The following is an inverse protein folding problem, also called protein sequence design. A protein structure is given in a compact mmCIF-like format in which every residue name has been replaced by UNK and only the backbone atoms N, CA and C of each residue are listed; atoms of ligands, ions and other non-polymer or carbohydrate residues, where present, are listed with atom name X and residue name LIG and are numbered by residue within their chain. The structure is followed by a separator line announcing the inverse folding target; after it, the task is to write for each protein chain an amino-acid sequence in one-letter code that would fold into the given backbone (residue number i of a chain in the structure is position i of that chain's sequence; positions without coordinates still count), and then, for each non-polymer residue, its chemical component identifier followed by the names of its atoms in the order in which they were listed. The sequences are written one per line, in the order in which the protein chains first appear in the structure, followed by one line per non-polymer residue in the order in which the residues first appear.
data_IF_391193579829
#
_entry.id   IF_391193579829
#
_cell.length_a   1.000
_cell.length_b   1.000
_cell.length_c   1.000
_cell.angle_alpha   90.00
_cell.angle_beta   90.00
_cell.angle_gamma   90.00
#
_symmetry.space_group_name_H-M   'P 1'
#
loop_
_entity.id
_entity.type
_entity.pdbx_description
1 polymer ?
#
# COMPACT_ATOMS: atom_id res chain seq x y z
N UNK A 1 22.37 9.09 -6.57
CA UNK A 1 22.79 7.84 -5.66
C UNK A 1 21.90 7.40 -4.12
N UNK A 2 20.70 7.02 -3.89
CA UNK A 2 20.36 6.40 -2.55
C UNK A 2 20.31 5.15 -2.30
N UNK A 3 21.69 5.08 -0.90
CA UNK A 3 21.69 3.84 -0.18
C UNK A 3 20.85 4.03 0.47
N UNK A 4 19.82 3.40 0.61
CA UNK A 4 18.88 3.26 2.19
C UNK A 4 19.25 1.53 2.15
N UNK A 5 19.97 1.43 3.73
CA UNK A 5 19.86 0.47 4.17
C UNK A 5 18.84 0.07 5.29
N UNK A 6 19.12 -1.47 5.75
CA UNK A 6 17.97 -2.45 6.24
C UNK A 6 17.38 -1.32 7.57
N UNK A 7 16.03 -2.15 8.38
CA UNK A 7 15.49 -1.12 9.33
C UNK A 7 16.63 -1.30 10.94
N UNK A 8 16.98 -0.10 10.92
CA UNK A 8 17.52 0.48 12.04
C UNK A 8 16.52 0.53 12.86
N UNK A 9 16.47 0.10 14.05
CA UNK A 9 16.19 0.79 15.67
C UNK A 9 16.21 1.94 15.34
N UNK A 10 15.07 2.90 15.22
CA UNK A 10 14.84 4.39 14.87
C UNK A 10 14.71 4.79 16.58
N UNK A 11 15.74 5.51 16.53
CA UNK A 11 15.79 6.19 18.40
C UNK A 11 14.45 7.04 18.78
N UNK A 12 13.93 7.63 17.76
CA UNK A 12 12.71 8.49 17.54
C UNK A 12 11.07 7.77 17.44
N UNK A 13 11.57 6.22 17.32
CA UNK A 13 10.20 5.06 17.07
C UNK A 13 8.82 5.70 17.51
N UNK A 14 8.98 6.15 19.27
CA UNK A 14 7.83 6.48 19.59
C UNK A 14 7.41 7.91 18.75
N UNK A 15 8.47 8.74 18.65
CA UNK A 15 7.63 9.89 17.80
C UNK A 15 6.89 9.61 16.76
N UNK A 16 7.48 9.02 15.39
CA UNK A 16 7.06 8.49 14.48
C UNK A 16 5.60 7.22 14.45
N UNK A 17 5.50 7.07 15.73
CA UNK A 17 4.54 5.77 15.77
C UNK A 17 3.34 7.09 15.82
N UNK A 18 3.47 8.12 17.03
CA UNK A 18 2.56 8.81 17.66
C UNK A 18 2.43 9.81 16.29
N UNK A 19 3.09 10.09 15.26
CA UNK A 19 2.73 11.29 14.15
C UNK A 19 1.91 10.04 12.78
N UNK A 20 2.55 8.76 13.02
CA UNK A 20 1.68 7.86 12.13
C UNK A 20 0.47 7.62 12.36
N UNK A 21 0.06 7.67 13.18
CA UNK A 21 -1.37 7.37 13.78
C UNK A 21 -2.34 8.97 14.31
N UNK A 22 -1.43 9.75 14.49
CA UNK A 22 -2.20 11.19 13.90
C UNK A 22 -2.71 11.42 12.55
N UNK A 23 -1.62 10.76 11.54
CA UNK A 23 -2.08 10.93 10.00
C UNK A 23 -2.92 10.28 9.94
N UNK A 24 -2.98 8.83 9.82
CA UNK A 24 -4.00 7.64 9.76
C UNK A 24 -5.21 8.30 10.39
N UNK A 25 -5.34 8.90 11.57
CA UNK A 25 -6.49 10.01 12.00
C UNK A 25 -7.29 11.08 11.01
N UNK A 26 -6.09 11.86 10.73
CA UNK A 26 -6.57 12.54 9.85
C UNK A 26 -7.04 12.87 8.31
N UNK A 27 -6.56 11.05 8.02
CA UNK A 27 -6.51 10.49 6.78
C UNK A 27 -8.34 10.32 6.85
N UNK A 28 -8.05 9.43 7.42
CA UNK A 28 -9.33 8.22 7.63
C UNK A 28 -10.68 8.69 7.83
N UNK A 29 -10.63 9.53 9.01
CA UNK A 29 -11.93 10.15 9.98
C UNK A 29 -11.88 11.73 9.18
N UNK A 30 -10.89 12.65 9.71
CA UNK A 30 -11.35 13.96 9.24
C UNK A 30 -11.05 14.11 7.42
N UNK A 31 -10.60 13.33 6.81
CA UNK A 31 -10.58 13.23 5.49
C UNK A 31 -9.53 14.44 4.63
N UNK A 32 -8.70 14.58 5.75
CA UNK A 32 -7.97 15.98 5.49
C UNK A 32 -6.48 15.16 5.16
N UNK A 33 -6.48 15.06 3.83
CA UNK A 33 -4.93 14.61 3.11
C UNK A 33 -3.86 15.42 3.50
N UNK A 34 -4.35 16.69 3.52
CA UNK A 34 -2.66 17.78 3.82
C UNK A 34 -2.26 17.60 5.04
N UNK A 35 -2.94 17.28 5.97
CA UNK A 35 -2.67 17.05 7.41
C UNK A 35 -1.89 15.58 7.08
N UNK A 36 -2.62 14.57 6.54
CA UNK A 36 -1.98 13.68 6.49
C UNK A 36 -0.77 13.32 6.03
N UNK A 37 0.04 13.94 4.93
CA UNK A 37 0.51 13.86 4.10
C UNK A 37 1.86 15.08 4.90
N UNK A 38 1.57 16.14 5.95
CA UNK A 38 2.29 16.39 6.66
C UNK A 38 2.97 16.29 7.73
N UNK A 39 2.36 15.09 8.41
CA UNK A 39 2.64 14.39 9.44
C UNK A 39 3.46 12.97 9.24
N UNK A 40 3.03 12.49 7.53
CA UNK A 40 3.91 10.98 7.39
C UNK A 40 5.28 11.91 6.74
N UNK A 41 5.41 12.94 6.55
CA UNK A 41 6.71 13.79 6.12
C UNK A 41 7.38 14.07 7.31
N UNK A 42 6.99 14.98 8.31
CA UNK A 42 7.37 14.68 9.55
C UNK A 42 7.99 13.64 10.20
N UNK A 43 7.41 12.20 10.41
CA UNK A 43 7.28 10.93 10.61
C UNK A 43 8.35 10.44 9.90
N UNK A 44 8.89 10.55 8.33
CA UNK A 44 9.90 10.07 7.58
C UNK A 44 11.06 10.83 7.87
N UNK A 45 11.28 12.25 8.26
CA UNK A 45 11.95 12.88 8.48
C UNK A 45 12.93 12.58 9.82
N UNK A 46 12.16 12.34 10.78
CA UNK A 46 12.36 12.44 12.23
C UNK A 46 12.89 10.86 12.31
N UNK A 47 12.61 10.08 11.46
CA UNK A 47 12.91 8.32 11.37
C UNK A 47 14.44 8.41 10.72
N UNK A 48 14.96 9.03 10.27
CA UNK A 48 16.18 9.17 9.57
C UNK A 48 17.09 10.32 10.94
N UNK A 49 17.00 10.47 11.31
CA UNK A 49 17.50 11.52 12.55
C UNK A 49 18.10 10.45 13.35
N UNK A 50 19.76 10.42 12.91
CA UNK A 50 20.63 9.33 14.04
C UNK A 50 20.65 9.75 15.74
N UNK A 51 20.25 10.63 16.14
CA UNK A 51 20.06 11.05 17.48
C UNK A 51 18.83 10.57 17.82
N UNK A 52 18.38 10.50 19.07
CA UNK A 52 17.09 10.79 19.77
C UNK A 52 16.70 12.00 20.47
N UNK A 53 15.67 12.69 19.56
CA UNK A 53 15.45 13.83 19.21
C UNK A 53 14.65 14.13 20.94
N UNK A 54 15.23 15.69 21.60
CA UNK A 54 14.94 15.83 23.21
C UNK A 54 13.93 17.13 23.13
N UNK A 55 13.76 18.01 22.30
CA UNK A 55 12.76 18.82 21.89
C UNK A 55 11.99 19.14 20.82
N UNK A 56 11.04 19.46 20.27
CA UNK A 56 10.28 19.83 19.28
C UNK A 56 10.64 21.39 18.86
N UNK A 57 12.06 22.08 19.36
CA UNK A 57 12.73 22.77 18.74
C UNK A 57 13.45 22.42 17.94
N UNK A 58 14.39 21.25 18.66
CA UNK A 58 15.43 20.64 17.57
C UNK A 58 14.63 19.84 16.14
N UNK A 59 13.29 18.98 16.81
CA UNK A 59 12.49 18.61 15.55
C UNK A 59 12.36 20.05 14.34
N UNK A 60 11.86 20.84 14.99
CA UNK A 60 11.61 22.11 13.98
C UNK A 60 12.96 22.38 12.80
N UNK A 61 14.36 22.18 13.42
CA UNK A 61 15.27 22.44 12.33
C UNK A 61 15.07 21.86 11.42
N UNK A 62 14.14 20.36 11.34
CA UNK A 62 14.59 19.37 9.88
C UNK A 62 13.53 20.12 9.14
N UNK A 63 13.71 20.07 8.08
CA UNK A 63 12.70 20.10 6.72
C UNK A 63 11.68 19.06 6.90
N UNK A 64 10.12 19.64 7.16
CA UNK A 64 9.40 18.82 6.96
C UNK A 64 8.54 18.46 8.25
N UNK A 65 8.91 19.49 9.55
CA UNK A 65 8.73 19.83 10.83
C UNK A 65 7.97 20.98 10.84
N UNK A 66 6.96 21.29 10.62
CA UNK A 66 5.96 22.53 11.14
C UNK A 66 6.20 23.10 12.79
N UNK A 67 5.70 23.94 13.04
CA UNK A 67 5.65 24.78 14.40
C UNK A 67 4.66 23.98 15.20
N UNK A 68 3.36 23.52 14.75
CA UNK A 68 2.00 22.83 15.20
C UNK A 68 2.67 21.47 15.78
N UNK A 69 3.45 20.62 14.50
CA UNK A 69 4.12 19.68 15.20
C UNK A 69 5.14 19.45 16.33
N UNK A 70 6.07 20.51 15.72
CA UNK A 70 6.84 20.93 16.68
C UNK A 70 6.43 20.48 18.47
N UNK A 71 5.21 21.47 18.67
CA UNK A 71 4.70 21.89 19.81
C UNK A 71 3.86 20.24 19.95
N UNK A 72 3.20 19.71 19.29
CA UNK A 72 2.96 17.95 19.79
C UNK A 72 4.11 16.96 20.35
N UNK A 73 5.18 17.01 19.53
CA UNK A 73 6.40 16.66 19.89
C UNK A 73 6.82 17.21 21.10
N UNK A 74 6.78 18.38 21.87
CA UNK A 74 7.67 18.68 22.56
C UNK A 74 5.90 18.28 24.13
N UNK A 75 5.16 18.32 23.82
CA UNK A 75 4.03 17.77 24.94
C UNK A 75 3.52 16.51 25.10
N UNK A 76 4.25 15.53 23.93
CA UNK A 76 4.33 13.78 23.89
C UNK A 76 5.78 13.53 24.62
N UNK A 77 7.07 14.33 24.69
CA UNK A 77 8.21 14.36 25.27
C UNK A 77 8.30 14.67 27.18
N UNK A 78 7.27 16.34 26.65
CA UNK A 78 7.13 15.89 28.43
C UNK A 78 6.31 15.43 29.21
N UNK A 79 5.11 14.59 28.54
CA UNK A 79 4.19 14.21 29.11
C UNK A 79 4.01 12.56 29.23
N UNK A 80 4.80 12.14 27.78
CA UNK A 80 4.74 10.74 27.38
C UNK A 80 3.38 10.54 26.38
N UNK A 81 2.30 11.26 26.62
CA UNK A 81 1.19 11.02 26.52
C UNK A 81 0.69 12.49 25.06
N UNK A 82 0.21 12.09 24.64
CA UNK A 82 -0.52 13.41 23.38
C UNK A 82 -2.06 13.70 23.84
N UNK A 83 -2.95 14.51 24.34
CA UNK A 83 -3.80 14.62 24.80
C UNK A 83 -4.96 14.22 23.53
N UNK A 84 -4.70 14.69 22.47
CA UNK A 84 -5.78 14.44 21.19
C UNK A 84 -5.73 13.25 20.83
N UNK A 85 -4.60 12.23 20.81
CA UNK A 85 -4.32 10.86 20.64
C UNK A 85 -5.12 10.48 21.39
N UNK A 86 -5.16 10.53 22.56
CA UNK A 86 -6.21 9.84 23.90
C UNK A 86 -7.38 9.94 23.67
N UNK A 87 -7.85 11.17 22.99
CA UNK A 87 -9.51 11.51 22.52
C UNK A 87 -9.66 10.84 21.70
N UNK A 88 -8.90 10.48 20.87
CA UNK A 88 -8.89 9.66 19.60
C UNK A 88 -8.92 8.04 19.50
N UNK A 89 -8.42 7.73 20.51
CA UNK A 89 -8.31 6.41 21.15
C UNK A 89 -9.50 5.53 21.74
N UNK A 90 -10.45 6.82 22.74
CA UNK A 90 -11.63 6.89 23.18
C UNK A 90 -12.35 6.91 22.07
N UNK A 91 -12.71 7.58 21.55
CA UNK A 91 -13.93 7.40 20.52
C UNK A 91 -13.44 6.28 19.58
N UNK A 92 -14.80 5.43 19.96
CA UNK A 92 -14.92 4.59 19.04
C UNK A 92 -15.41 4.13 18.16
N UNK A 93 -16.26 5.44 17.23
CA UNK A 93 -16.34 5.94 15.91
C UNK A 93 -15.06 5.69 14.98
N UNK A 94 -14.06 6.74 15.58
CA UNK A 94 -13.01 6.50 14.89
C UNK A 94 -12.07 5.37 15.14
N UNK A 95 -12.16 4.45 16.02
CA UNK A 95 -11.40 3.56 16.11
C UNK A 95 -11.59 2.27 15.18
N UNK A 96 -13.00 2.28 15.06
CA UNK A 96 -14.46 1.34 14.00
C UNK A 96 -13.62 1.69 12.19
N UNK A 97 -14.07 3.36 12.28
CA UNK A 97 -13.44 3.57 10.88
C UNK A 97 -11.81 2.93 10.73
N UNK A 98 -10.57 3.33 11.37
CA UNK A 98 -9.62 2.70 11.44
C UNK A 98 -9.52 1.13 11.06
N UNK A 99 -10.23 0.41 11.89
CA UNK A 99 -10.04 -1.11 11.61
C UNK A 99 -11.03 -1.30 10.30
N UNK A 100 -12.31 -0.91 10.30
CA UNK A 100 -12.79 -1.42 8.47
C UNK A 100 -11.29 -0.82 7.22
N UNK A 101 -10.97 0.46 7.51
CA UNK A 101 -10.14 0.69 6.06
C UNK A 101 -9.23 -0.15 5.91
N UNK A 102 -8.58 -0.62 7.27
CA UNK A 102 -7.68 -2.50 6.65
C UNK A 102 -8.11 -3.15 5.94
N UNK A 103 -9.15 -3.08 5.46
CA UNK A 103 -9.60 -4.03 5.09
C UNK A 103 -9.66 -3.70 3.05
N UNK A 104 -8.87 -4.13 2.25
CA UNK A 104 -8.80 -3.87 0.81
C UNK A 104 -10.18 -3.69 0.24
N UNK A 105 -10.24 -2.39 -0.55
CA UNK A 105 -11.11 -2.29 -0.76
C UNK A 105 -12.19 -1.25 -0.15
N UNK A 106 -12.00 -1.32 1.24
CA UNK A 106 -12.68 0.05 2.03
C UNK A 106 -11.74 1.26 2.60
N UNK A 107 -12.42 2.29 1.91
CA UNK A 107 -12.03 3.70 2.02
C UNK A 107 -12.70 4.69 2.93
N UNK A 108 -12.02 5.29 3.25
CA UNK A 108 -12.63 6.20 4.56
C UNK A 108 -13.97 6.55 4.55
N UNK A 109 -14.52 6.84 3.28
CA UNK A 109 -15.88 7.28 3.33
C UNK A 109 -17.01 6.21 3.25
N UNK A 110 -16.32 4.54 2.58
CA UNK A 110 -17.16 3.41 2.77
C UNK A 110 -16.68 2.94 4.33
N UNK A 111 -15.99 3.17 4.64
CA UNK A 111 -16.07 2.54 6.53
C UNK A 111 -16.72 3.52 7.63
N UNK A 112 -17.24 4.90 6.88
CA UNK A 112 -17.76 6.12 7.86
C UNK A 112 -19.05 5.27 7.50
N UNK A 113 -19.69 5.01 6.41
CA UNK A 113 -20.95 4.76 6.16
C UNK A 113 -21.31 3.24 6.84
N UNK A 114 -20.35 2.53 7.10
CA UNK A 114 -21.02 1.01 7.57
C UNK A 114 -20.82 1.41 8.90
N UNK A 115 -19.75 2.16 9.60
CA UNK A 115 -19.90 2.61 11.19
C UNK A 115 -21.47 3.48 11.42
N UNK A 116 -21.76 3.92 10.50
CA UNK A 116 -22.81 5.00 10.76
C UNK A 116 -24.36 3.95 10.67
N UNK A 117 -24.24 3.00 9.82
CA UNK A 117 -24.91 1.53 9.34
C UNK A 117 -24.90 0.49 10.99
N UNK A 118 -23.97 0.79 11.79
CA UNK A 118 -23.60 -0.21 13.34
C UNK A 118 -22.85 -1.01 12.80
N UNK A 119 -22.11 -1.03 11.81
CA UNK A 119 -20.71 -1.88 11.38
C UNK A 119 -19.69 -1.29 12.19
N UNK A 120 -19.14 -2.05 13.23
CA UNK A 120 -18.34 -1.52 13.74
C UNK A 120 -17.11 -2.23 14.08
N UNK A 121 -17.09 -3.73 13.76
CA UNK A 121 -16.21 -4.78 14.08
C UNK A 121 -16.19 -5.51 12.83
N UNK A 122 -14.80 -6.35 12.96
CA UNK A 122 -14.81 -7.52 11.29
C UNK A 122 -15.75 -8.26 11.25
N UNK A 123 -16.36 -8.86 12.66
CA UNK A 123 -17.40 -9.59 12.53
C UNK A 123 -19.17 -9.55 12.08
N UNK A 124 -19.15 -7.92 12.44
CA UNK A 124 -20.27 -7.31 12.11
C UNK A 124 -20.24 -7.37 10.67
N UNK A 125 -18.49 -7.09 10.08
CA UNK A 125 -18.44 -6.93 8.64
C UNK A 125 -18.78 -8.33 7.59
N UNK A 126 -18.76 -9.33 8.06
CA UNK A 126 -19.00 -10.98 7.72
C UNK A 126 -19.77 -11.04 8.20
N UNK A 127 -20.90 -10.46 8.94
CA UNK A 127 -22.16 -10.92 8.89
C UNK A 127 -22.93 -10.11 8.38
N UNK A 128 -22.60 -8.98 7.25
CA UNK A 128 -23.16 -7.93 6.84
C UNK A 128 -22.15 -8.02 5.14
N UNK A 129 -21.78 -9.34 4.57
CA UNK A 129 -21.46 -9.36 3.23
C UNK A 129 -22.13 -8.96 2.21
N UNK A 130 -23.44 -9.20 2.26
CA UNK A 130 -24.65 -8.35 1.25
C UNK A 130 -23.98 -6.82 0.32
N UNK A 131 -23.68 -6.21 2.15
CA UNK A 131 -23.53 -4.90 1.74
C UNK A 131 -22.05 -4.51 1.23
N UNK A 132 -20.83 -5.71 0.76
CA UNK A 132 -20.13 -5.27 0.35
C UNK A 132 -19.96 -5.59 -1.34
N UNK A 133 -18.86 -4.62 -1.77
CA UNK A 133 -18.65 -5.23 -3.36
C UNK A 133 -17.89 -6.29 -3.16
N UNK A 134 -17.50 -6.86 -4.82
CA UNK A 134 -16.63 -8.41 -5.01
C UNK A 134 -15.36 -7.76 -4.55
N UNK A 135 -14.45 -7.08 -4.64
CA UNK A 135 -13.24 -6.79 -4.28
C UNK A 135 -13.35 -6.33 -2.89
N UNK A 136 -14.49 -5.86 -2.36
CA UNK A 136 -14.50 -5.59 -0.68
C UNK A 136 -14.75 -7.23 0.05
N UNK A 137 -15.19 -8.04 -0.49
CA UNK A 137 -15.57 -9.09 -0.09
C UNK A 137 -14.31 -10.03 -0.08
N UNK A 138 -13.57 -10.41 -0.82
CA UNK A 138 -12.45 -10.43 -1.02
C UNK A 138 -11.13 -10.31 -0.20
N UNK A 139 -11.23 -8.60 0.23
CA UNK A 139 -10.18 -7.99 1.03
C UNK A 139 -10.91 -8.43 2.42
N UNK A 140 -12.11 -9.08 2.54
CA UNK A 140 -11.92 -9.30 3.99
C UNK A 140 -12.00 -10.88 4.40
N UNK A 141 -12.14 -11.69 3.25
CA UNK A 141 -12.16 -13.17 3.19
C UNK A 141 -10.11 -13.08 3.85
N UNK A 142 -9.43 -12.47 2.67
CA UNK A 142 -8.14 -13.06 2.39
C UNK A 142 -7.29 -11.55 4.06
N UNK A 143 -8.10 -10.72 4.89
CA UNK A 143 -7.40 -9.79 5.53
C UNK A 143 -6.46 -10.09 6.57
N UNK A 144 -6.32 -10.95 7.25
CA UNK A 144 -5.41 -11.80 8.05
C UNK A 144 -3.74 -11.79 7.07
N UNK A 145 -4.00 -12.26 5.57
CA UNK A 145 -3.16 -12.41 5.11
C UNK A 145 -2.67 -11.34 3.87
N UNK A 146 -3.60 -10.30 3.69
CA UNK A 146 -2.86 -8.55 3.42
C UNK A 146 -2.52 -7.86 4.27
N UNK A 147 -2.57 -8.09 6.06
CA UNK A 147 -1.79 -7.67 6.71
C UNK A 147 -0.33 -7.92 6.48
N UNK A 148 0.10 -9.24 6.53
CA UNK A 148 1.20 -10.09 6.61
C UNK A 148 1.95 -8.75 5.41
N UNK A 149 3.42 -8.85 5.68
CA UNK A 149 4.32 -8.44 4.47
C UNK A 149 5.20 -9.52 4.05
N UNK A 150 5.10 -9.29 2.90
CA UNK A 150 5.94 -10.22 1.35
C UNK A 150 7.70 -10.09 2.03
N UNK A 151 7.87 -11.27 2.58
CA UNK A 151 9.40 -11.04 2.54
C UNK A 151 9.73 -10.59 0.97
N UNK A 152 11.46 -10.54 0.71
CA UNK A 152 12.19 -10.04 -0.38
C UNK A 152 12.01 -11.65 -1.16
N UNK A 153 12.59 -12.46 -0.46
CA UNK A 153 12.64 -13.96 -0.96
C UNK A 153 11.70 -14.17 -1.68
N UNK A 154 10.42 -14.51 -1.03
CA UNK A 154 8.91 -14.52 -1.48
C UNK A 154 8.90 -13.55 -3.03
N UNK A 155 9.11 -12.30 -2.63
CA UNK A 155 8.51 -11.38 -4.00
C UNK A 155 9.43 -11.90 -4.95
N UNK A 156 10.83 -12.38 -4.99
CA UNK A 156 11.92 -12.76 -5.93
C UNK A 156 11.41 -13.98 -6.99
N UNK A 157 10.61 -15.12 -5.78
CA UNK A 157 9.86 -16.37 -6.62
C UNK A 157 8.74 -15.79 -7.51
N UNK A 158 7.90 -15.18 -6.02
CA UNK A 158 6.68 -14.56 -7.42
C UNK A 158 7.02 -13.87 -8.52
N UNK A 159 8.08 -13.15 -8.52
CA UNK A 159 8.74 -12.19 -9.89
C UNK A 159 8.95 -13.55 -10.62
N UNK A 160 9.73 -14.67 -10.23
CA UNK A 160 9.69 -15.20 -11.83
C UNK A 160 8.84 -16.03 -12.36
N UNK A 161 7.60 -16.04 -11.51
CA UNK A 161 6.22 -17.10 -11.67
C UNK A 161 5.66 -16.11 -12.57
N UNK A 162 5.75 -14.41 -12.16
CA UNK A 162 4.57 -13.64 -13.04
C UNK A 162 5.62 -13.43 -14.28
N UNK A 163 6.95 -13.17 -13.74
CA UNK A 163 7.65 -12.95 -15.75
C UNK A 163 7.43 -13.79 -16.74
N UNK A 164 7.29 -15.51 -15.77
CA UNK A 164 7.40 -16.56 -17.16
C UNK A 164 5.73 -16.78 -17.58
N UNK A 165 4.79 -16.34 -16.65
CA UNK A 165 3.67 -16.37 -17.12
C UNK A 165 3.26 -15.42 -18.31
N UNK A 166 3.73 -13.71 -18.07
CA UNK A 166 3.44 -12.74 -19.09
C UNK A 166 4.05 -13.48 -20.25
N UNK A 167 5.28 -14.05 -20.14
CA UNK A 167 5.76 -14.64 -21.66
C UNK A 167 5.01 -15.52 -22.22
N UNK A 168 4.69 -16.26 -21.42
CA UNK A 168 3.60 -17.21 -22.21
C UNK A 168 2.54 -17.09 -23.20
N UNK A 169 1.48 -15.24 -22.22
CA UNK A 169 0.73 -14.62 -22.98
C UNK A 169 1.41 -14.29 -24.74
N UNK A 170 2.71 -13.87 -24.64
CA UNK A 170 3.41 -12.81 -26.09
C UNK A 170 4.83 -12.81 -25.45
N UNK A 171 5.55 -13.47 -26.13
CA UNK A 171 7.43 -12.86 -25.84
C UNK A 171 7.61 -11.48 -26.21
N UNK A 172 6.65 -10.83 -26.80
CA UNK A 172 6.79 -9.48 -26.87
C UNK A 172 6.75 -8.27 -25.24
N UNK A 173 5.93 -9.03 -24.50
CA UNK A 173 5.81 -7.98 -23.71
C UNK A 173 6.88 -7.67 -22.58
N UNK A 174 7.15 -6.72 -22.32
CA UNK A 174 8.24 -6.50 -21.20
C UNK A 174 7.96 -6.33 -20.24
N UNK A 175 7.85 -7.17 -18.95
CA UNK A 175 7.19 -7.03 -17.63
C UNK A 175 8.29 -6.64 -16.70
N UNK A 176 8.17 -5.60 -15.92
CA UNK A 176 9.33 -5.17 -14.59
C UNK A 176 8.56 -4.88 -13.30
N UNK A 177 9.12 -5.93 -12.31
CA UNK A 177 8.19 -5.63 -10.74
C UNK A 177 9.18 -4.21 -10.28
N UNK A 178 7.92 -3.31 -9.65
CA UNK A 178 8.30 -1.94 -9.59
C UNK A 178 7.97 -1.60 -8.02
N UNK A 179 7.43 -0.84 -7.33
CA UNK A 179 6.63 -0.49 -5.90
C UNK A 179 8.24 -0.35 -5.50
N UNK A 180 7.75 -0.93 -3.89
CA UNK A 180 8.99 -0.45 -2.82
C UNK A 180 9.94 -1.90 -2.97
N UNK A 181 9.63 -2.93 -3.84
CA UNK A 181 10.81 -3.98 -4.02
C UNK A 181 11.78 -3.33 -4.94
N UNK A 182 11.57 -2.58 -5.76
CA UNK A 182 12.35 -1.85 -7.07
C UNK A 182 12.96 -0.88 -6.06
N UNK A 183 12.89 -0.14 -4.86
CA UNK A 183 13.16 0.57 -4.01
C UNK A 183 14.52 0.18 -3.35
N UNK A 184 14.15 -1.37 -3.19
CA UNK A 184 14.93 -2.14 -2.70
C UNK A 184 14.52 -2.72 -1.11
N UNK A 185 13.33 -2.61 -1.02
CA UNK A 185 12.68 -2.77 0.10
C UNK A 185 13.51 -4.24 0.68
N UNK A 186 13.26 -4.92 1.84
CA UNK A 186 13.33 -5.94 2.45
C UNK A 186 11.42 -6.82 2.68
N UNK A 187 10.82 -6.06 2.90
CA UNK A 187 10.02 -6.78 2.25
C UNK A 187 8.42 -5.50 1.60
N UNK A 188 7.74 -6.38 1.19
CA UNK A 188 6.72 -5.63 0.26
C UNK A 188 5.27 -6.06 0.99
N UNK A 189 3.91 -4.86 0.92
CA UNK A 189 2.65 -5.05 0.71
C UNK A 189 1.96 -5.87 0.04
N UNK A 190 2.55 -5.70 -1.46
CA UNK A 190 2.00 -6.00 -2.60
C UNK A 190 3.22 -6.25 -3.45
N UNK A 191 3.09 -6.87 -4.85
CA UNK A 191 4.06 -6.76 -5.66
C UNK A 191 3.17 -6.23 -6.89
N UNK A 192 3.76 -4.51 -6.95
CA UNK A 192 3.96 -3.63 -8.05
C UNK A 192 4.46 -4.52 -9.32
N UNK A 193 3.77 -4.47 -10.52
CA UNK A 193 4.16 -4.94 -11.96
C UNK A 193 3.82 -3.72 -12.88
N UNK A 194 5.18 -2.83 -13.60
CA UNK A 194 4.71 -2.60 -15.09
C UNK A 194 4.71 -3.75 -15.95
N UNK A 195 3.69 -3.14 -17.03
CA UNK A 195 3.64 -4.04 -18.20
C UNK A 195 3.50 -3.29 -19.44
N UNK A 196 4.54 -3.51 -20.17
CA UNK A 196 4.09 -2.96 -21.59
C UNK A 196 4.57 -3.78 -23.01
N UNK A 197 3.67 -3.17 -24.08
CA UNK A 197 4.10 -4.04 -25.43
C UNK A 197 4.30 -3.17 -26.83
N UNK A 198 5.16 -3.99 -27.45
CA UNK A 198 5.21 -2.62 -28.69
C UNK A 198 3.86 -2.12 -29.31
N UNK A 199 3.34 -3.19 -29.28
CA UNK A 199 1.89 -2.85 -29.68
C UNK A 199 0.77 -2.40 -29.04
N UNK A 200 1.54 -1.89 -27.75
CA UNK A 200 0.63 -0.62 -26.64
C UNK A 200 1.14 0.85 -26.45
N UNK A 201 0.25 1.47 -27.53
CA UNK A 201 1.07 2.83 -27.63
C UNK A 201 0.02 3.89 -27.16
N UNK A 202 0.40 4.78 -26.69
CA UNK A 202 -0.81 6.52 -26.28
C UNK A 202 -1.76 6.51 -27.38
N UNK A 203 -1.79 5.99 -28.74
CA UNK A 203 -2.42 6.09 -30.11
C UNK A 203 -3.25 5.27 -29.85
N UNK A 204 -3.04 3.82 -29.53
CA UNK A 204 -3.84 1.86 -29.23
C UNK A 204 -5.19 2.25 -28.95
N UNK A 205 -6.32 2.27 -30.01
CA UNK A 205 -7.47 2.23 -29.92
C UNK A 205 -7.93 1.49 -28.46
N UNK A 206 -8.88 2.02 -27.71
CA UNK A 206 -9.34 1.17 -26.47
C UNK A 206 -9.71 -0.06 -26.73
N UNK A 207 -10.22 -0.68 -27.61
CA UNK A 207 -10.01 -2.48 -27.99
C UNK A 207 -8.85 -3.09 -28.29
N UNK A 208 -8.02 -2.15 -28.55
CA UNK A 208 -6.42 -2.86 -28.24
C UNK A 208 -5.94 -2.91 -26.55
N UNK A 209 -6.25 -1.96 -26.37
CA UNK A 209 -5.77 -2.01 -24.61
C UNK A 209 -6.70 -2.79 -23.69
N UNK A 210 -7.84 -3.29 -24.05
CA UNK A 210 -8.45 -4.35 -23.22
C UNK A 210 -8.24 -5.30 -23.63
N UNK A 211 -7.53 -5.66 -24.91
CA UNK A 211 -7.47 -7.28 -25.89
C UNK A 211 -6.06 -7.62 -24.60
N UNK A 212 -4.99 -6.74 -24.80
CA UNK A 212 -3.50 -7.13 -23.71
C UNK A 212 -3.93 -6.92 -22.09
N UNK A 213 -4.63 -6.49 -21.93
CA UNK A 213 -5.45 -6.44 -20.54
C UNK A 213 -6.33 -7.58 -20.29
N UNK A 214 -6.77 -7.88 -20.71
CA UNK A 214 -7.92 -9.73 -21.06
C UNK A 214 -7.04 -10.91 -20.77
N UNK A 215 -6.02 -10.77 -21.92
CA UNK A 215 -5.41 -11.68 -22.44
C UNK A 215 -4.61 -12.00 -21.18
N UNK A 216 -3.99 -10.82 -20.25
CA UNK A 216 -2.79 -11.26 -19.09
C UNK A 216 -3.90 -11.72 -17.54
N UNK A 217 -5.00 -10.90 -17.75
CA UNK A 217 -5.86 -11.55 -16.96
C UNK A 217 -6.26 -12.86 -16.66
N UNK A 218 -6.19 -13.64 -18.16
CA UNK A 218 -6.94 -14.70 -18.43
C UNK A 218 -5.74 -15.58 -17.99
N UNK A 219 -4.69 -15.69 -18.51
CA UNK A 219 -3.38 -16.61 -18.29
C UNK A 219 -3.29 -16.43 -16.55
N UNK A 220 -3.34 -15.26 -15.49
CA UNK A 220 -3.43 -15.45 -14.39
C UNK A 220 -4.27 -15.71 -13.72
N UNK A 221 -5.46 -15.87 -14.11
CA UNK A 221 -6.84 -16.74 -13.62
C UNK A 221 -6.57 -17.66 -13.65
N UNK A 222 -5.67 -18.46 -14.46
CA UNK A 222 -5.51 -19.96 -14.96
C UNK A 222 -4.45 -20.33 -14.31
N UNK A 223 -3.88 -19.69 -13.19
CA UNK A 223 -3.10 -20.35 -12.34
C UNK A 223 -3.42 -21.07 -11.05
N UNK A 224 -2.71 -22.21 -11.14
CA UNK A 224 -3.74 -23.68 -9.79
C UNK A 224 -3.66 -22.64 -8.55
N UNK A 225 -2.40 -21.76 -8.32
CA UNK A 225 -2.19 -21.31 -7.13
C UNK A 225 -2.55 -19.93 -6.76
N UNK A 226 -2.84 -19.36 -7.69
CA UNK A 226 -3.99 -17.78 -7.62
C UNK A 226 -5.40 -17.94 -7.45
N UNK A 227 -5.44 -18.28 -6.26
CA UNK A 227 -6.96 -18.09 -6.23
C UNK A 227 -8.09 -17.17 -6.39
N UNK A 228 -7.73 -15.55 -6.52
CA UNK A 228 -8.41 -14.58 -6.82
C UNK A 228 -7.46 -13.40 -7.89
N UNK A 229 -7.56 -12.58 -8.42
CA UNK A 229 -6.84 -11.54 -8.97
C UNK A 229 -7.49 -10.14 -7.97
N UNK A 230 -7.31 -9.95 -6.91
CA UNK A 230 -7.62 -8.89 -6.18
C UNK A 230 -8.27 -7.51 -6.38
N UNK A 231 -7.37 -7.05 -7.70
CA UNK A 231 -7.48 -5.51 -8.30
C UNK A 231 -6.20 -5.56 -9.53
N UNK A 232 -6.86 -4.69 -10.30
CA UNK A 232 -5.95 -4.04 -11.26
C UNK A 232 -6.33 -2.66 -11.58
N UNK A 233 -5.01 -2.06 -11.73
CA UNK A 233 -5.19 -0.86 -12.34
C UNK A 233 -4.71 -0.65 -13.28
N UNK A 234 -4.98 -0.25 -14.32
CA UNK A 234 -4.44 0.16 -15.75
C UNK A 234 -3.91 2.23 -15.12
N UNK A 235 -3.09 2.33 -15.09
CA UNK A 235 -2.77 3.34 -14.99
C UNK A 235 -1.91 3.90 -16.14
N UNK A 236 -2.10 4.52 -17.58
CA UNK A 236 -1.10 5.51 -18.78
C UNK A 236 -0.54 6.14 -18.21
N UNK A 237 1.12 5.60 -18.10
CA UNK A 237 1.90 6.53 -17.61
C UNK A 237 2.56 7.25 -19.53
N UNK A 238 2.65 8.36 -19.85
CA UNK A 238 3.42 9.33 -20.99
C UNK A 238 4.67 9.18 -20.26
N UNK A 239 5.70 8.65 -20.54
CA UNK A 239 7.12 8.96 -20.77
C UNK A 239 7.51 10.71 -20.99
N UNK A 240 7.30 11.25 -20.51
CA UNK A 240 8.08 12.36 -21.17
C UNK A 240 9.63 12.72 -21.33
N UNK A 241 10.25 11.83 -22.80
CA UNK A 241 11.16 12.09 -23.15
C UNK A 241 11.53 12.67 -24.58
N UNK A 242 11.91 13.69 -24.77
CA UNK A 242 11.87 14.43 -25.83
C UNK A 242 12.41 13.29 -27.35
N UNK A 243 11.42 13.56 -28.21
CA UNK A 243 11.86 13.43 -29.41
C UNK A 243 10.30 13.02 -30.25
N UNK A 244 10.12 13.05 -31.51
CA UNK A 244 9.03 13.08 -31.71
C UNK A 244 8.56 11.11 -31.91
N UNK A 245 7.85 10.50 -31.59
CA UNK A 245 8.15 8.69 -30.97
C UNK A 245 7.33 8.15 -30.30
N UNK A 246 6.58 7.68 -30.84
CA UNK A 246 5.40 6.69 -29.89
C UNK A 246 5.88 6.23 -28.63
N UNK A 247 4.57 6.98 -27.50
CA UNK A 247 4.88 6.29 -25.78
C UNK A 247 4.02 5.20 -25.86
N UNK A 248 5.17 4.51 -25.26
CA UNK A 248 4.96 3.05 -24.55
C UNK A 248 3.74 3.16 -23.29
N UNK A 249 2.66 2.58 -23.54
CA UNK A 249 1.69 2.98 -22.63
C UNK A 249 1.84 1.70 -21.63
N UNK A 250 1.85 1.63 -20.24
CA UNK A 250 2.12 0.74 -19.11
C UNK A 250 0.78 0.31 -18.21
N UNK A 251 0.45 -0.60 -17.74
CA UNK A 251 -0.23 -1.34 -17.01
C UNK A 251 0.04 -1.09 -15.80
N UNK A 252 0.21 -1.14 -14.26
CA UNK A 252 0.25 -0.99 -13.09
C UNK A 252 -0.37 -2.68 -12.66
N UNK A 253 0.28 -3.87 -12.16
CA UNK A 253 -0.76 -5.24 -11.64
C UNK A 253 -0.43 -4.82 -10.09
N UNK A 254 -1.27 -4.58 -9.40
CA UNK A 254 -1.00 -5.24 -7.94
C UNK A 254 -1.29 -6.77 -7.30
N UNK A 255 -0.51 -7.48 -7.41
CA UNK A 255 -1.11 -9.08 -7.38
C UNK A 255 -0.55 -8.63 -5.50
N UNK A 256 -1.46 -8.88 -4.23
CA UNK A 256 -1.56 -9.53 -2.95
C UNK A 256 -1.47 -10.99 -2.85
N UNK A 257 -0.11 -11.31 -2.70
CA UNK A 257 0.20 -12.81 -2.68
C UNK A 257 -0.57 -13.37 -0.58
N UNK A 258 -0.61 -14.97 -1.17
CA UNK A 258 -0.72 -15.51 0.00
C UNK A 258 0.61 -15.80 0.38
N UNK A 259 0.49 -15.67 1.88
CA UNK A 259 1.61 -16.47 2.75
C UNK A 259 2.29 -17.83 2.41
N UNK A 260 1.72 -18.74 1.41
CA UNK A 260 1.71 -20.03 1.84
C UNK A 260 2.71 -20.66 0.36
N UNK A 261 3.28 -20.14 -0.61
CA UNK A 261 4.41 -20.61 -0.94
C UNK A 261 5.06 -21.56 0.00
N UNK A 262 5.86 -21.75 1.11
CA UNK A 262 6.42 -23.23 1.81
C UNK A 262 5.57 -24.08 1.93
N UNK A 263 4.32 -24.20 1.69
CA UNK A 263 3.05 -25.66 1.97
C UNK A 263 3.22 -26.68 1.02
N UNK A 264 3.51 -26.44 -0.51
CA UNK A 264 3.12 -26.88 -1.36
C UNK A 264 4.45 -27.57 -2.24
N UNK A 265 5.90 -27.08 -2.22
CA UNK A 265 6.39 -27.25 -3.01
C UNK A 265 7.46 -27.97 -2.49
N UNK A 266 7.35 -29.00 -1.45
CA UNK A 266 8.66 -29.68 -0.56
C UNK A 266 7.61 -31.03 -0.75
N UNK A 267 6.61 -31.42 -1.56
CA UNK A 267 6.25 -32.86 -1.66
C UNK A 267 7.09 -33.29 -2.48
N UNK A 268 7.81 -34.16 -2.81
CA UNK A 268 8.11 -35.03 -4.00
C UNK A 268 6.90 -35.45 -4.19
N UNK A 269 6.75 -36.23 -5.53
CA UNK A 269 5.73 -37.19 -6.60
C UNK A 269 5.71 -38.27 -5.48
#
# INVERSE_FOLDING_TARGET
MSKRKAPQENPNQAITDLLSELANYEKNVNRAIHKYNAYRKAASVISKYPSKIKSGSEAKKLDGVGTKIAEKIDEFLSTGKLRKIEKIRQDDTSSSINLLTRVSGIGPAAARKLVDEGIKTLEDLRKNENKLNHHQRIGLKYFKDFEKRIPRKEMLEMQDVVLSEVKKVDPAYIATVCGSFRRGAESSGDMDILLTHPDFTSESAKKVQMRHHNNILKQFDSLPDCDEVVSFQAKAFASSGGAAGKHSLCHRHTLQGRNEIHGRMSAPK
#
